data_IF_204569446565
#
_entry.id   IF_204569446565
#
_cell.length_a   1.000
_cell.length_b   1.000
_cell.length_c   1.000
_cell.angle_alpha   90.00
_cell.angle_beta   90.00
_cell.angle_gamma   90.00
#
_symmetry.space_group_name_H-M   'P 1'
#
loop_
_entity.id
_entity.type
_entity.pdbx_description
1 polymer ?
#
# COMPACT_ATOMS: atom_id res chain seq x y z
N UNK A 1 -3.42 4.34 25.87
CA UNK A 1 -4.29 5.21 24.81
C UNK A 1 -5.54 4.12 24.41
N UNK A 2 -6.86 4.41 24.44
CA UNK A 2 -7.89 3.90 24.44
C UNK A 2 -9.03 4.83 22.95
N UNK A 3 -9.76 3.97 22.28
CA UNK A 3 -10.27 4.69 21.20
C UNK A 3 -10.91 5.82 21.34
N UNK A 4 -12.26 5.92 22.48
CA UNK A 4 -12.42 7.08 22.56
C UNK A 4 -11.97 8.16 23.16
N UNK A 5 -10.58 8.01 24.03
CA UNK A 5 -9.52 9.21 23.84
C UNK A 5 -9.41 9.84 22.50
N UNK A 6 -8.85 8.87 22.02
CA UNK A 6 -8.47 9.73 20.52
C UNK A 6 -9.27 10.28 19.27
N UNK A 7 -10.90 9.32 19.80
CA UNK A 7 -11.61 10.35 19.27
C UNK A 7 -12.04 11.85 19.95
N UNK A 8 -12.06 11.89 21.26
CA UNK A 8 -11.87 13.22 22.28
C UNK A 8 -10.56 13.89 21.41
N UNK A 9 -9.69 13.50 21.15
CA UNK A 9 -8.18 14.43 21.10
C UNK A 9 -8.26 14.79 19.57
N UNK A 10 -9.06 14.46 18.68
CA UNK A 10 -9.13 14.61 16.91
C UNK A 10 -10.65 15.36 17.24
N UNK A 11 -11.31 15.81 18.06
CA UNK A 11 -12.74 15.92 18.06
C UNK A 11 -12.63 17.26 16.97
N UNK A 12 -12.03 18.14 17.44
CA UNK A 12 -11.91 19.27 16.55
C UNK A 12 -11.15 19.16 15.15
N UNK A 13 -10.67 18.43 14.75
CA UNK A 13 -10.21 18.09 13.50
C UNK A 13 -11.33 17.48 12.50
N UNK A 14 -12.21 16.97 13.03
CA UNK A 14 -13.16 16.50 12.26
C UNK A 14 -13.73 14.88 12.68
N UNK A 15 -14.54 13.79 11.94
CA UNK A 15 -14.56 12.62 11.67
C UNK A 15 -13.20 11.93 11.62
N UNK A 16 -12.99 10.81 12.64
CA UNK A 16 -11.89 10.26 12.19
C UNK A 16 -12.16 8.34 12.17
N UNK A 17 -11.74 7.66 11.33
CA UNK A 17 -11.97 6.09 11.52
C UNK A 17 -10.41 5.86 12.04
N UNK A 18 -10.62 5.36 13.64
CA UNK A 18 -9.71 4.42 13.71
C UNK A 18 -9.87 2.65 13.84
N UNK A 19 -9.06 2.07 13.14
CA UNK A 19 -8.64 0.79 13.53
C UNK A 19 -7.55 0.21 14.08
N UNK A 20 -7.78 -0.86 14.62
CA UNK A 20 -6.76 -1.97 15.77
C UNK A 20 -5.87 -1.58 14.45
N UNK A 21 -4.28 -1.28 14.63
CA UNK A 21 -2.81 -1.51 13.61
C UNK A 21 -1.99 -2.13 14.73
N UNK A 22 -1.43 -3.37 14.39
CA UNK A 22 -0.14 -3.71 15.22
C UNK A 22 -0.53 -3.80 16.66
N UNK A 23 0.19 -2.89 17.97
CA UNK A 23 0.25 -2.91 19.10
C UNK A 23 -0.67 -2.10 19.35
N UNK A 24 -1.47 -1.41 18.65
CA UNK A 24 -1.92 0.46 18.79
C UNK A 24 -3.21 0.27 17.78
N UNK A 25 -3.75 1.88 17.47
CA UNK A 25 -4.27 2.31 16.21
C UNK A 25 -3.63 3.22 15.39
N UNK A 26 -4.66 2.78 14.12
CA UNK A 26 -4.24 3.81 13.22
C UNK A 26 -5.67 4.57 12.95
N UNK A 27 -4.98 6.01 12.74
CA UNK A 27 -6.10 6.96 12.33
C UNK A 27 -6.26 7.45 11.61
N UNK A 28 -7.62 7.29 10.66
CA UNK A 28 -7.63 7.32 8.76
C UNK A 28 -8.73 8.65 9.06
N UNK A 29 -8.60 9.61 8.04
CA UNK A 29 -9.49 10.59 7.43
C UNK A 29 -9.40 10.45 5.75
N UNK A 30 -10.62 10.47 5.52
CA UNK A 30 -10.99 10.31 4.11
C UNK A 30 -10.38 9.14 3.40
N UNK A 31 -10.07 7.94 4.15
CA UNK A 31 -9.81 6.75 3.75
C UNK A 31 -8.63 6.78 3.72
N UNK A 32 -7.33 7.44 4.16
CA UNK A 32 -6.23 7.86 4.42
C UNK A 32 -5.70 7.65 5.51
N UNK A 33 -4.79 7.00 6.15
CA UNK A 33 -4.28 7.04 7.72
C UNK A 33 -3.15 8.10 7.44
N UNK A 34 -3.48 9.31 8.88
CA UNK A 34 -2.67 9.80 8.46
C UNK A 34 -1.43 9.99 10.27
N UNK A 35 -2.34 9.30 11.04
CA UNK A 35 -1.51 9.31 12.44
C UNK A 35 -1.45 7.72 12.84
N UNK A 36 -0.83 7.02 13.56
CA UNK A 36 -0.79 6.33 14.54
C UNK A 36 -0.58 6.48 16.33
N UNK A 37 -1.45 5.81 16.99
CA UNK A 37 -1.77 5.40 18.13
C UNK A 37 -0.61 4.24 19.13
N UNK A 38 0.36 4.27 19.33
CA UNK A 38 1.38 3.15 19.33
C UNK A 38 1.35 3.51 21.02
N UNK A 39 2.19 2.33 21.80
CA UNK A 39 2.58 2.43 23.19
C UNK A 39 3.50 3.59 23.66
N UNK A 40 4.42 3.50 22.41
CA UNK A 40 5.04 5.11 22.67
C UNK A 40 4.35 6.65 22.52
N UNK A 41 3.05 6.95 22.49
CA UNK A 41 2.88 7.90 21.94
C UNK A 41 1.59 8.33 20.70
N UNK A 42 1.50 9.16 20.41
CA UNK A 42 0.58 9.59 19.02
C UNK A 42 1.81 10.06 18.39
N UNK A 43 1.98 9.34 16.46
CA UNK A 43 2.91 9.99 15.85
C UNK A 43 1.96 10.25 14.79
N UNK A 44 2.60 11.89 13.67
CA UNK A 44 1.43 11.91 12.83
C UNK A 44 2.59 11.71 12.20
N UNK A 45 1.96 11.54 10.53
CA UNK A 45 2.33 11.59 9.16
C UNK A 45 2.94 13.26 8.76
N UNK A 46 4.32 12.77 8.28
CA UNK A 46 4.93 13.71 8.48
C UNK A 46 5.74 13.92 6.40
N UNK A 47 5.98 14.87 6.17
CA UNK A 47 6.47 15.05 4.87
C UNK A 47 8.24 15.99 5.04
N UNK A 48 8.88 16.01 3.86
CA UNK A 48 9.96 16.87 3.85
C UNK A 48 9.61 18.41 4.10
N UNK A 49 8.17 18.65 4.09
CA UNK A 49 7.64 20.37 4.13
C UNK A 49 7.54 20.30 5.86
N UNK A 50 7.13 19.49 6.44
CA UNK A 50 6.28 19.25 7.77
C UNK A 50 7.71 19.11 8.57
N UNK A 51 8.39 18.25 8.51
CA UNK A 51 10.05 17.43 9.08
C UNK A 51 10.15 18.31 10.03
N UNK A 52 11.08 19.47 9.26
CA UNK A 52 11.18 21.04 10.19
C UNK A 52 10.53 21.20 11.12
N UNK A 53 9.78 21.21 11.13
CA UNK A 53 8.61 21.89 11.90
C UNK A 53 8.39 20.78 13.51
N UNK A 54 8.24 19.76 12.82
CA UNK A 54 8.34 18.65 14.09
C UNK A 54 9.68 18.57 14.92
N UNK A 55 10.76 19.07 14.27
CA UNK A 55 12.43 18.97 14.59
C UNK A 55 12.15 20.07 15.29
N UNK A 56 11.95 21.36 14.98
CA UNK A 56 11.80 22.64 15.65
C UNK A 56 10.64 22.19 17.64
N UNK A 57 10.08 21.50 17.38
CA UNK A 57 9.27 21.02 18.66
C UNK A 57 10.32 19.85 19.40
N UNK A 58 11.50 19.51 18.89
CA UNK A 58 12.21 18.04 19.97
C UNK A 58 11.78 16.79 19.65
N UNK A 59 10.49 17.00 18.76
CA UNK A 59 9.91 15.78 18.11
C UNK A 59 10.86 14.61 18.24
N UNK A 60 10.75 13.39 17.83
CA UNK A 60 11.18 12.25 17.13
C UNK A 60 10.64 11.52 16.54
N UNK A 61 11.47 10.84 15.29
CA UNK A 61 10.65 9.99 14.27
C UNK A 61 10.32 8.74 15.11
N UNK A 62 9.31 7.99 14.58
CA UNK A 62 8.96 6.65 15.33
C UNK A 62 9.78 5.68 14.74
N UNK A 63 10.39 4.76 15.86
CA UNK A 63 11.26 3.82 15.94
C UNK A 63 10.87 2.50 16.34
N UNK A 64 11.24 1.29 16.04
CA UNK A 64 10.80 -0.01 16.00
C UNK A 64 11.99 -0.43 16.42
N UNK A 65 12.00 -2.01 16.85
CA UNK A 65 12.69 -3.38 16.87
C UNK A 65 12.08 -3.90 16.22
N UNK A 66 12.78 -4.57 15.32
CA UNK A 66 12.28 -5.70 14.88
C UNK A 66 12.79 -6.45 15.40
N UNK A 67 12.07 -7.43 15.47
CA UNK A 67 11.94 -8.57 16.49
C UNK A 67 12.93 -9.93 16.32
N UNK A 68 13.15 -9.93 14.53
CA UNK A 68 13.92 -10.84 14.44
C UNK A 68 15.67 -10.45 14.57
N UNK A 69 15.92 -9.32 14.42
CA UNK A 69 17.43 -8.82 14.21
C UNK A 69 17.86 -7.72 15.52
N UNK A 70 17.39 -7.67 16.42
CA UNK A 70 17.31 -6.85 17.22
C UNK A 70 17.70 -5.22 16.67
N UNK A 71 17.44 -4.66 15.62
CA UNK A 71 17.93 -3.71 14.45
C UNK A 71 16.42 -2.82 15.04
N UNK A 72 17.64 -1.38 15.10
CA UNK A 72 15.94 -0.48 15.38
C UNK A 72 16.15 0.23 13.65
N UNK A 73 14.86 0.12 13.59
CA UNK A 73 14.30 1.02 12.43
C UNK A 73 13.75 2.10 12.57
N UNK A 74 14.52 3.29 12.02
CA UNK A 74 13.43 4.65 12.04
C UNK A 74 12.94 4.86 11.01
N UNK A 75 11.29 5.22 11.30
CA UNK A 75 10.63 5.43 10.09
C UNK A 75 10.07 7.02 10.17
N UNK A 76 10.86 7.69 9.26
CA UNK A 76 10.81 9.15 8.96
C UNK A 76 9.50 10.07 8.49
N UNK A 77 8.40 9.33 7.93
CA UNK A 77 7.46 9.31 8.10
C UNK A 77 6.44 9.36 8.67
N UNK A 78 6.64 9.52 10.09
CA UNK A 78 6.27 9.14 11.41
C UNK A 78 6.65 10.49 11.99
N UNK A 79 6.26 11.20 12.92
CA UNK A 79 7.17 11.50 14.05
C UNK A 79 5.73 12.02 15.32
N UNK A 80 6.52 11.89 16.00
CA UNK A 80 5.94 12.30 17.71
C UNK A 80 5.19 12.96 17.65
N UNK A 81 3.52 13.05 18.36
CA UNK A 81 3.12 14.27 18.20
C UNK A 81 3.82 15.47 19.87
N UNK A 82 4.28 16.56 19.28
CA UNK A 82 4.53 17.07 20.64
C UNK A 82 3.39 17.54 22.15
N UNK A 83 3.99 16.90 23.10
CA UNK A 83 3.03 17.17 24.49
C UNK A 83 2.40 17.80 24.17
N UNK A 84 2.59 19.23 24.02
CA UNK A 84 1.60 20.49 23.95
C UNK A 84 0.19 20.00 23.29
N UNK A 85 0.39 19.44 22.22
CA UNK A 85 -0.77 19.53 21.67
C UNK A 85 -2.18 18.59 22.02
N UNK A 86 -1.51 18.18 23.26
CA UNK A 86 -2.74 17.22 23.88
C UNK A 86 -3.51 17.96 24.43
N UNK A 87 -3.21 18.96 25.25
CA UNK A 87 -3.61 20.23 25.71
C UNK A 87 -4.25 21.24 24.59
N UNK A 88 -4.01 21.14 23.66
CA UNK A 88 -4.07 22.12 22.48
C UNK A 88 -4.86 21.39 21.25
N UNK A 89 -6.29 21.18 21.51
CA UNK A 89 -6.75 20.93 20.26
C UNK A 89 -7.37 21.46 18.78
N UNK A 90 -7.17 22.63 18.83
CA UNK A 90 -7.44 23.67 18.02
C UNK A 90 -5.91 23.47 17.31
N UNK A 91 -4.85 23.70 17.52
CA UNK A 91 -3.66 23.53 16.85
C UNK A 91 -3.19 22.10 16.56
N UNK A 92 -3.99 21.11 17.45
CA UNK A 92 -3.73 19.47 16.72
C UNK A 92 -4.48 19.52 16.02
N UNK A 93 -5.65 20.23 15.79
CA UNK A 93 -6.49 19.79 14.58
C UNK A 93 -5.79 20.09 13.39
N UNK A 94 -5.05 21.20 12.99
CA UNK A 94 -4.02 22.58 12.17
C UNK A 94 -3.41 21.47 11.69
N UNK A 95 -2.59 20.39 12.75
CA UNK A 95 -1.05 19.85 12.61
C UNK A 95 -1.84 18.20 12.36
N UNK A 96 -2.63 17.84 12.63
CA UNK A 96 -3.60 16.38 11.57
C UNK A 96 -4.00 17.13 10.17
N UNK A 97 -4.31 18.41 10.08
CA UNK A 97 -4.63 18.39 9.01
C UNK A 97 -3.44 18.42 7.55
N UNK A 98 -2.90 18.97 7.94
CA UNK A 98 -1.46 18.72 7.58
C UNK A 98 -0.75 17.55 7.55
N UNK A 99 -0.72 16.68 8.63
CA UNK A 99 -0.29 15.35 8.11
C UNK A 99 -1.29 14.43 7.48
N UNK A 100 -2.49 14.59 7.37
CA UNK A 100 -3.57 14.04 5.84
C UNK A 100 -3.11 14.21 5.08
N UNK A 101 -2.78 15.88 4.45
CA UNK A 101 -2.10 16.30 3.29
C UNK A 101 -0.83 15.14 2.87
N UNK A 102 0.08 15.22 3.73
CA UNK A 102 1.21 14.94 3.91
C UNK A 102 1.17 13.14 3.38
N UNK A 103 -0.12 12.67 4.02
CA UNK A 103 -0.80 11.41 3.80
C UNK A 103 -1.20 11.02 2.28
N UNK A 104 -1.65 12.09 2.01
CA UNK A 104 -2.62 11.90 1.03
C UNK A 104 -1.36 12.38 -0.75
N UNK A 105 -0.43 13.13 -0.53
CA UNK A 105 0.58 13.38 -1.20
C UNK A 105 1.57 12.17 -1.28
N UNK A 106 1.83 11.41 -0.64
CA UNK A 106 2.54 10.30 -0.31
C UNK A 106 1.70 8.92 -0.66
N UNK A 107 0.73 9.00 -0.33
CA UNK A 107 -0.26 8.05 -1.53
C UNK A 107 -0.23 8.07 -3.05
N UNK A 108 -0.46 9.41 -3.63
CA UNK A 108 -0.34 9.86 -4.84
C UNK A 108 1.23 9.35 -5.28
N UNK A 109 2.29 9.35 -4.51
CA UNK A 109 3.58 9.41 -5.15
C UNK A 109 3.68 7.85 -5.21
N UNK A 110 2.79 6.90 -4.12
CA UNK A 110 3.03 5.31 -4.25
C UNK A 110 2.01 4.79 -5.08
N UNK A 111 2.63 4.15 -6.71
CA UNK A 111 1.14 3.59 -7.23
C UNK A 111 0.96 2.59 -6.38
N UNK A 112 -0.75 1.95 -6.13
CA UNK A 112 -1.40 1.28 -5.32
C UNK A 112 -0.77 0.00 -5.23
N UNK A 113 -0.28 -0.45 -4.11
CA UNK A 113 0.03 -2.22 -4.33
C UNK A 113 -0.27 -2.81 -4.45
N UNK A 114 -0.93 -3.53 -6.14
CA UNK A 114 -1.73 -4.51 -6.36
C UNK A 114 -1.58 -5.08 -5.30
N UNK A 115 -2.51 -5.73 -5.02
CA UNK A 115 -2.83 -6.43 -3.43
C UNK A 115 -2.19 -7.77 -4.42
N UNK A 116 -1.27 -8.59 -3.35
CA UNK A 116 -0.46 -9.64 -3.77
C UNK A 116 -1.72 -11.07 -3.84
N UNK A 117 -2.62 -10.83 -3.52
CA UNK A 117 -3.76 -11.68 -4.11
C UNK A 117 -4.59 -11.86 -5.12
N UNK A 118 -4.34 -10.44 -5.54
CA UNK A 118 -5.05 -10.53 -6.87
C UNK A 118 -3.98 -11.37 -8.24
N UNK A 119 -2.86 -11.43 -8.01
CA UNK A 119 -1.82 -11.82 -9.10
C UNK A 119 -2.17 -13.51 -8.82
N UNK A 120 -2.04 -13.80 -7.51
CA UNK A 120 -2.06 -15.38 -7.38
C UNK A 120 -3.35 -16.12 -8.36
N UNK A 121 -4.54 -15.84 -7.97
CA UNK A 121 -5.79 -15.65 -8.65
C UNK A 121 -5.67 -15.69 -10.19
N UNK A 122 -5.01 -14.65 -10.93
CA UNK A 122 -4.98 -14.30 -12.16
C UNK A 122 -3.94 -15.34 -12.71
N UNK A 123 -2.87 -15.79 -12.22
CA UNK A 123 -1.76 -16.66 -12.34
C UNK A 123 -2.31 -18.19 -12.45
N UNK A 124 -3.16 -18.31 -11.73
CA UNK A 124 -3.61 -19.93 -11.53
C UNK A 124 -4.45 -20.17 -12.49
N UNK A 125 -5.41 -18.98 -12.60
CA UNK A 125 -6.20 -19.08 -14.25
C UNK A 125 -5.81 -19.21 -15.41
N UNK A 126 -4.83 -18.34 -15.58
CA UNK A 126 -4.14 -18.35 -16.52
C UNK A 126 -3.16 -19.05 -17.08
N UNK A 127 -2.34 -20.02 -16.27
CA UNK A 127 -1.83 -21.63 -16.17
C UNK A 127 -3.16 -22.41 -16.22
N UNK A 128 -4.39 -22.64 -16.08
CA UNK A 128 -4.74 -23.56 -16.35
C UNK A 128 -5.93 -23.53 -17.35
N UNK A 129 -6.09 -22.36 -17.62
CA UNK A 129 -6.36 -21.83 -19.28
C UNK A 129 -5.61 -22.70 -20.37
N UNK A 130 -4.31 -22.27 -20.23
CA UNK A 130 -3.33 -22.45 -21.11
C UNK A 130 -2.74 -23.73 -21.06
N UNK A 131 -3.23 -24.88 -20.44
CA UNK A 131 -2.79 -26.36 -19.90
C UNK A 131 -3.90 -27.17 -20.72
N UNK A 132 -5.40 -26.40 -21.34
CA UNK A 132 -6.19 -27.62 -21.99
C UNK A 132 -6.52 -27.21 -23.51
N UNK A 133 -5.96 -26.38 -24.27
CA UNK A 133 -6.73 -25.89 -25.28
C UNK A 133 -5.36 -25.61 -26.81
N UNK A 134 -4.06 -26.09 -26.81
CA UNK A 134 -3.56 -25.04 -27.90
C UNK A 134 -2.84 -27.07 -28.23
N UNK A 135 -2.41 -27.84 -27.66
CA UNK A 135 -2.17 -29.09 -28.13
C UNK A 135 -2.55 -29.89 -29.54
N UNK A 136 -3.92 -29.92 -29.11
CA UNK A 136 -4.94 -31.09 -30.07
C UNK A 136 -5.36 -30.40 -30.94
N UNK A 137 -5.52 -28.86 -31.12
CA UNK A 137 -5.90 -27.96 -32.63
C UNK A 137 -4.22 -28.02 -33.40
N UNK A 138 -3.06 -27.89 -33.29
CA UNK A 138 -2.07 -27.87 -34.05
C UNK A 138 -1.89 -29.26 -35.01
N UNK A 139 -2.24 -30.38 -33.88
CA UNK A 139 -2.00 -32.06 -34.82
C UNK A 139 -2.90 -32.09 -35.93
N UNK A 140 -4.03 -31.84 -35.73
CA UNK A 140 -5.16 -31.66 -36.89
C UNK A 140 -5.06 -31.04 -38.16
N UNK A 141 -4.21 -30.14 -37.61
CA UNK A 141 -4.18 -28.98 -38.51
C UNK A 141 -2.69 -29.33 -39.45
N UNK A 142 -1.97 -29.85 -38.84
CA UNK A 142 -0.47 -30.32 -39.74
C UNK A 142 -0.94 -31.52 -40.61
N UNK A 143 -1.79 -32.16 -40.24
CA UNK A 143 -2.28 -33.51 -40.98
C UNK A 143 -2.95 -33.00 -42.21
N UNK A 144 -3.67 -31.99 -41.64
CA UNK A 144 -4.69 -31.75 -43.07
C UNK A 144 -3.48 -31.10 -43.85
N UNK A 145 -2.33 -30.48 -43.63
CA UNK A 145 -1.73 -29.86 -44.66
C UNK A 145 -0.80 -30.99 -45.44
N UNK A 146 -0.46 -32.11 -44.61
CA UNK A 146 0.70 -32.66 -45.46
C UNK A 146 -0.25 -33.66 -45.96
N UNK A 147 -1.14 -33.85 -46.22
CA UNK A 147 -1.97 -34.62 -47.08
C UNK A 147 -2.92 -33.73 -48.43
N UNK A 148 -1.72 -32.38 -48.63
CA UNK A 148 -2.11 -31.63 -50.17
C UNK A 148 -0.99 -31.03 -50.79
N UNK A 149 0.38 -31.96 -50.20
CA UNK A 149 1.06 -31.54 -51.10
C UNK A 149 2.25 -32.99 -52.00
N UNK A 150 1.32 -33.46 -52.59
CA UNK A 150 1.63 -34.06 -53.76
C UNK A 150 1.59 -33.67 -55.33
N UNK A 151 2.59 -32.23 -55.67
CA UNK A 151 1.75 -32.08 -57.14
C UNK A 151 2.25 -33.37 -57.94
N UNK A 152 1.57 -34.01 -59.02
CA UNK A 152 1.68 -34.61 -59.75
C UNK A 152 2.58 -33.90 -60.94
N UNK A 153 3.75 -34.21 -61.05
CA UNK A 153 4.55 -33.94 -62.55
C UNK A 153 4.57 -34.06 -63.56
N UNK A 154 3.26 -34.07 -64.66
CA UNK A 154 2.99 -34.92 -65.51
C UNK A 154 4.10 -34.08 -66.24
N UNK A 155 5.56 -35.33 -66.83
CA UNK A 155 6.21 -34.72 -68.16
C UNK A 155 5.53 -34.32 -68.94
N UNK A 156 6.34 -33.16 -70.66
CA UNK A 156 5.36 -33.21 -71.69
C UNK A 156 6.60 -34.41 -72.41
N UNK A 157 5.83 -35.59 -72.71
CA UNK A 157 6.67 -36.13 -74.12
C UNK A 157 6.57 -34.97 -75.08
N UNK A 158 7.98 -35.45 -75.73
CA UNK A 158 7.89 -34.76 -77.00
C UNK A 158 7.26 -35.50 -78.51
#
# INVERSE_FOLDING_TARGET
MDRDFLIDLFADFGPVTIRRMFSGFGISADGTNFALALRGGVYLRADEASIPRFEAEGSKPFQYQQRTSAKTITVNSYWQLPARLFDDSEELATWARAALAAAQRAAIRKPPKARKGAKKVAEKVAKKGQAKTPVVKKSAVRKKWSARKKPQRRRPSS
#
